data_IF_465076312014
#
_entry.id   IF_465076312014
#
_cell.length_a   1.000
_cell.length_b   1.000
_cell.length_c   1.000
_cell.angle_alpha   90.00
_cell.angle_beta   90.00
_cell.angle_gamma   90.00
#
_symmetry.space_group_name_H-M   'P 1'
#
loop_
_entity.id
_entity.type
_entity.pdbx_description
1 polymer ?
#
# COMPACT_ATOMS: atom_id res chain seq x y z
N UNK A 1 13.41 0.84 26.28
CA UNK A 1 12.10 0.44 25.60
C UNK A 1 12.08 -1.39 26.07
N UNK A 2 10.97 -2.09 26.45
CA UNK A 2 11.02 -3.55 26.64
C UNK A 2 11.24 -4.14 25.78
N UNK A 3 12.04 -5.27 25.33
CA UNK A 3 12.70 -5.74 24.11
C UNK A 3 11.30 -7.05 23.43
N UNK A 4 11.04 -7.53 24.75
CA UNK A 4 9.44 -8.30 24.37
C UNK A 4 7.98 -7.67 24.11
N UNK A 5 8.16 -6.12 24.22
CA UNK A 5 6.79 -5.18 23.98
C UNK A 5 7.30 -4.82 22.46
N UNK A 6 8.26 -4.57 22.14
CA UNK A 6 9.02 -4.15 21.34
C UNK A 6 8.32 -5.72 19.75
N UNK A 7 9.12 -6.49 20.56
CA UNK A 7 8.92 -7.71 19.39
C UNK A 7 8.00 -8.28 18.89
N UNK A 8 6.56 -8.11 20.01
CA UNK A 8 5.45 -8.16 19.87
C UNK A 8 4.58 -7.33 18.94
N UNK A 9 5.10 -5.94 19.09
CA UNK A 9 4.48 -4.78 18.92
C UNK A 9 4.97 -5.02 17.45
N UNK A 10 6.05 -4.98 16.96
CA UNK A 10 6.74 -5.06 15.57
C UNK A 10 6.51 -6.41 14.75
N UNK A 11 6.34 -7.33 15.31
CA UNK A 11 5.54 -8.96 14.74
C UNK A 11 4.12 -8.27 14.21
N UNK A 12 2.80 -7.64 15.12
CA UNK A 12 2.02 -7.65 14.83
C UNK A 12 1.52 -6.56 13.85
N UNK A 13 2.24 -5.46 14.04
CA UNK A 13 2.68 -4.34 12.86
C UNK A 13 3.02 -4.69 11.05
N UNK A 14 4.07 -5.79 11.49
CA UNK A 14 4.61 -6.11 10.54
C UNK A 14 3.87 -7.09 9.51
N UNK A 15 3.39 -8.10 10.15
CA UNK A 15 2.26 -9.07 9.77
C UNK A 15 0.83 -8.11 9.35
N UNK A 16 0.26 -7.51 9.76
CA UNK A 16 -1.10 -6.39 9.52
C UNK A 16 -0.28 -5.88 8.16
N UNK A 17 0.68 -5.29 8.06
CA UNK A 17 1.40 -4.57 6.67
C UNK A 17 1.64 -5.16 5.75
N UNK A 18 2.42 -6.28 6.05
CA UNK A 18 2.67 -7.27 5.01
C UNK A 18 1.64 -7.78 4.28
N UNK A 19 0.53 -8.46 4.66
CA UNK A 19 -0.23 -9.34 4.30
C UNK A 19 -1.35 -8.08 3.56
N UNK A 20 -1.57 -7.06 4.05
CA UNK A 20 -2.14 -5.67 3.40
C UNK A 20 -1.14 -5.39 2.16
N UNK A 21 0.15 -5.64 2.17
CA UNK A 21 0.85 -5.13 0.81
C UNK A 21 0.92 -6.25 0.03
N UNK A 22 0.59 -7.78 0.59
CA UNK A 22 0.75 -8.88 -0.30
C UNK A 22 -0.44 -9.38 -1.09
N UNK A 23 -1.44 -8.89 -0.65
CA UNK A 23 -2.85 -9.03 -0.50
C UNK A 23 -3.46 -8.16 -1.93
N UNK A 24 -3.03 -6.88 -1.11
CA UNK A 24 -4.30 -5.80 -1.66
C UNK A 24 -3.52 -4.45 -2.46
N UNK A 25 -1.80 -4.72 -2.23
CA UNK A 25 -0.99 -3.57 -2.94
C UNK A 25 -1.05 -2.27 -1.86
N UNK A 26 -1.47 -2.62 -0.73
CA UNK A 26 -1.53 -1.64 0.55
C UNK A 26 -0.18 -0.88 0.68
N UNK A 27 -0.07 0.46 1.16
CA UNK A 27 1.28 0.53 2.01
C UNK A 27 1.35 0.20 3.34
N UNK A 28 2.91 -0.40 3.78
CA UNK A 28 2.81 -1.00 4.88
C UNK A 28 2.76 0.22 6.00
N UNK A 29 2.80 1.71 5.35
CA UNK A 29 3.00 2.46 6.81
C UNK A 29 1.44 3.03 6.69
N UNK A 30 0.11 2.50 6.35
CA UNK A 30 -0.82 2.57 7.01
C UNK A 30 -1.32 1.26 8.28
N UNK A 31 -0.73 0.42 8.16
CA UNK A 31 -0.66 -0.82 9.25
C UNK A 31 1.13 -0.27 10.22
N UNK A 32 1.62 -0.16 9.93
CA UNK A 32 2.93 0.11 10.85
C UNK A 32 2.91 1.30 12.08
N UNK A 33 2.92 2.62 11.27
CA UNK A 33 3.23 3.80 11.70
C UNK A 33 2.02 3.97 12.80
N UNK A 34 1.09 3.80 12.83
CA UNK A 34 -0.27 3.83 14.07
C UNK A 34 0.45 3.13 15.17
N UNK A 35 0.50 1.59 15.02
CA UNK A 35 1.23 0.77 16.15
C UNK A 35 2.53 0.98 16.50
N UNK A 36 3.34 1.99 16.19
CA UNK A 36 4.42 2.08 16.29
C UNK A 36 4.11 3.69 17.25
N UNK A 37 3.85 4.33 16.67
CA UNK A 37 3.25 5.19 17.64
C UNK A 37 2.61 5.59 19.01
N UNK A 38 1.24 4.29 18.79
CA UNK A 38 0.26 4.06 20.08
C UNK A 38 1.01 2.86 21.27
N UNK A 39 2.27 2.04 20.59
CA UNK A 39 2.19 1.35 21.83
C UNK A 39 4.07 1.29 21.71
N UNK A 40 4.74 2.15 20.81
CA UNK A 40 5.71 2.55 21.26
C UNK A 40 6.27 3.91 21.70
N UNK A 41 5.18 4.74 21.65
CA UNK A 41 5.68 6.05 21.87
C UNK A 41 6.15 7.01 21.05
N UNK A 42 6.46 6.00 19.58
CA UNK A 42 7.28 6.94 18.74
C UNK A 42 7.04 7.86 18.35
N UNK A 43 7.70 8.74 17.87
CA UNK A 43 7.78 9.77 16.61
C UNK A 43 7.02 9.43 15.25
N UNK A 44 5.87 10.18 15.40
CA UNK A 44 5.16 9.78 14.14
C UNK A 44 6.16 10.40 13.28
N UNK A 45 7.32 11.09 12.67
CA UNK A 45 7.78 11.37 11.45
C UNK A 45 8.50 10.08 11.13
N UNK A 46 9.20 9.70 12.69
CA UNK A 46 9.94 8.77 12.47
C UNK A 46 9.17 7.07 12.06
N UNK A 47 8.27 6.96 12.57
CA UNK A 47 7.22 5.76 12.19
C UNK A 47 7.32 5.94 11.58
N UNK A 48 6.26 6.80 10.90
CA UNK A 48 6.18 6.99 9.27
C UNK A 48 7.78 6.22 8.10
N UNK A 49 8.87 6.24 8.50
CA UNK A 49 9.82 6.84 7.73
C UNK A 49 10.14 5.10 8.06
N UNK A 50 9.83 4.56 9.10
CA UNK A 50 10.24 3.00 9.24
C UNK A 50 9.22 2.47 8.53
N UNK A 51 8.26 2.57 8.47
CA UNK A 51 7.17 1.90 8.12
C UNK A 51 7.52 1.98 6.78
N UNK A 52 7.66 3.20 5.71
CA UNK A 52 8.18 3.26 4.25
C UNK A 52 9.47 2.36 3.64
N UNK A 53 10.30 2.27 5.21
CA UNK A 53 11.35 1.52 4.56
C UNK A 53 11.29 0.06 4.66
N UNK A 54 10.44 -0.38 5.36
CA UNK A 54 9.84 -1.57 5.73
C UNK A 54 8.91 -2.18 4.20
N UNK A 55 8.08 -0.98 3.65
CA UNK A 55 7.36 -0.92 2.72
C UNK A 55 7.97 -1.09 1.01
N UNK A 56 9.45 -0.50 1.06
CA UNK A 56 10.03 -0.69 -0.09
C UNK A 56 10.60 -2.42 -0.06
N UNK A 57 11.02 -3.03 0.89
CA UNK A 57 11.21 -4.43 0.81
C UNK A 57 10.36 -5.55 0.10
N UNK A 58 9.11 -4.83 1.22
CA UNK A 58 7.88 -6.05 0.93
C UNK A 58 7.11 -6.05 -0.12
N UNK A 59 7.01 -4.55 -0.76
CA UNK A 59 6.53 -4.37 -1.87
C UNK A 59 7.26 -4.60 -3.25
N UNK A 60 8.46 -4.77 -2.97
CA UNK A 60 9.99 -4.91 -4.42
C UNK A 60 9.80 -6.82 -4.29
N UNK A 61 9.69 -7.67 -2.56
CA UNK A 61 9.23 -8.58 -3.07
C UNK A 61 8.03 -9.01 -3.57
N UNK A 62 6.59 -8.76 -3.30
CA UNK A 62 5.32 -8.89 -3.77
C UNK A 62 5.46 -8.47 -5.38
N UNK A 63 6.24 -7.61 -5.81
CA UNK A 63 6.32 -7.34 -7.30
C UNK A 63 7.01 -8.36 -7.95
N UNK A 64 8.38 -8.91 -7.67
CA UNK A 64 8.93 -10.05 -7.93
C UNK A 64 7.73 -10.78 -8.30
N UNK A 65 7.35 -11.91 -6.97
CA UNK A 65 6.19 -12.76 -7.12
C UNK A 65 5.11 -12.65 -7.63
N UNK A 66 4.85 -11.71 -8.13
CA UNK A 66 3.42 -11.35 -8.84
C UNK A 66 4.26 -10.91 -10.77
N UNK A 67 5.46 -10.70 -11.16
CA UNK A 67 6.09 -10.61 -12.19
C UNK A 67 6.74 -12.13 -12.49
N UNK A 68 6.90 -12.94 -11.37
CA UNK A 68 6.86 -14.13 -12.04
C UNK A 68 6.00 -15.06 -12.10
N UNK A 69 5.02 -14.76 -11.68
CA UNK A 69 4.02 -15.30 -12.13
C UNK A 69 2.57 -14.37 -13.32
N UNK A 70 3.61 -13.66 -13.74
CA UNK A 70 3.05 -13.05 -14.82
C UNK A 70 1.94 -11.99 -14.95
N UNK A 71 1.95 -11.54 -13.95
CA UNK A 71 0.75 -11.26 -13.00
C UNK A 71 1.09 -9.76 -12.65
N UNK A 72 1.86 -8.86 -13.77
CA UNK A 72 2.32 -7.22 -13.70
C UNK A 72 2.73 -7.01 -15.01
N UNK A 73 1.77 -5.10 -14.66
CA UNK A 73 2.28 -4.80 -16.09
C UNK A 73 3.16 -3.73 -15.97
N UNK A 74 4.23 -4.19 -15.94
CA UNK A 74 5.59 -3.03 -15.82
C UNK A 74 5.25 -1.88 -16.74
N UNK A 75 5.08 -2.38 -18.17
CA UNK A 75 4.85 -1.07 -19.04
C UNK A 75 4.16 0.30 -18.82
N UNK A 76 2.70 -0.04 -18.57
CA UNK A 76 1.97 0.68 -17.90
C UNK A 76 2.22 1.49 -17.10
N UNK A 77 2.66 0.13 -15.90
CA UNK A 77 3.43 0.83 -14.41
C UNK A 77 4.41 1.70 -14.51
N UNK A 78 4.96 1.82 -14.81
CA UNK A 78 6.42 2.78 -15.46
C UNK A 78 5.95 3.61 -16.14
N UNK A 79 5.15 4.24 -16.78
CA UNK A 79 4.00 5.33 -17.36
C UNK A 79 2.98 5.53 -16.02
N UNK A 80 2.58 5.00 -15.59
CA UNK A 80 1.74 5.25 -14.19
C UNK A 80 2.64 6.11 -12.73
N UNK A 81 3.54 5.44 -12.68
CA UNK A 81 5.13 6.11 -11.62
C UNK A 81 5.22 6.88 -12.03
N UNK A 82 5.52 7.64 -13.51
CA UNK A 82 5.88 9.12 -13.69
C UNK A 82 4.95 9.74 -13.20
N UNK A 83 3.83 9.76 -13.34
CA UNK A 83 2.66 10.65 -13.04
C UNK A 83 2.38 10.38 -11.19
N UNK A 84 2.78 9.32 -10.96
CA UNK A 84 2.25 8.97 -9.31
C UNK A 84 3.28 9.70 -8.55
N UNK A 85 4.68 9.85 -9.27
CA UNK A 85 5.60 10.69 -8.22
C UNK A 85 5.92 12.38 -8.99
N UNK A 86 5.17 12.25 -9.63
CA UNK A 86 5.21 13.97 -10.14
C UNK A 86 4.36 14.60 -9.36
N UNK A 87 3.20 14.18 -9.16
CA UNK A 87 2.19 14.88 -8.96
C UNK A 87 1.70 14.59 -7.02
N UNK A 88 2.55 13.34 -6.69
CA UNK A 88 2.38 13.17 -5.16
C UNK A 88 3.00 14.39 -4.45
N UNK A 89 4.32 15.36 -5.10
CA UNK A 89 4.96 16.44 -5.15
C UNK A 89 4.01 17.71 -4.70
N UNK A 90 2.91 17.38 -5.63
CA UNK A 90 1.86 18.63 -5.89
C UNK A 90 0.88 18.25 -4.93
N UNK A 91 0.46 16.99 -4.77
CA UNK A 91 -0.65 16.80 -3.54
C UNK A 91 -0.04 16.89 -1.96
N UNK A 92 0.80 16.50 -1.72
CA UNK A 92 1.54 16.83 -0.42
C UNK A 92 1.84 18.42 -0.48
N UNK A 93 1.97 18.96 -1.50
CA UNK A 93 2.17 21.12 -0.96
C UNK A 93 0.68 21.17 -1.32
N UNK A 94 -0.57 21.00 -1.91
CA UNK A 94 -1.74 20.93 -1.62
C UNK A 94 -1.77 20.62 0.12
N UNK A 95 -1.74 19.32 0.66
CA UNK A 95 -2.25 19.21 1.70
C UNK A 95 -1.72 19.67 2.76
N UNK A 96 -0.30 20.56 3.04
CA UNK A 96 0.45 21.43 3.82
C UNK A 96 -0.74 22.62 3.66
N UNK A 97 -1.33 22.81 3.23
CA UNK A 97 -2.55 24.25 2.91
C UNK A 97 -3.62 23.55 3.71
N UNK A 98 -3.62 22.42 4.19
CA UNK A 98 -5.29 21.85 5.30
C UNK A 98 -5.29 20.98 6.29
N UNK A 99 -5.96 21.72 7.56
CA UNK A 99 -5.71 20.94 8.73
C UNK A 99 -5.57 19.55 8.62
N UNK A 100 -4.35 18.40 9.10
CA UNK A 100 -4.21 16.90 9.12
C UNK A 100 -5.20 15.73 9.55
N UNK A 101 -5.78 16.21 10.21
CA UNK A 101 -6.73 15.58 10.96
C UNK A 101 -8.15 15.03 10.38
N UNK A 102 -8.25 15.37 8.79
CA UNK A 102 -9.48 15.10 8.32
C UNK A 102 -8.72 14.44 7.50
N UNK A 103 -7.46 14.10 7.14
CA UNK A 103 -7.16 13.05 6.09
C UNK A 103 -6.58 11.46 6.35
N UNK A 104 -6.31 12.01 7.45
CA UNK A 104 -6.42 10.08 8.30
C UNK A 104 -7.66 9.50 8.08
N UNK A 105 -8.29 10.37 8.90
CA UNK A 105 -9.54 9.59 8.74
C UNK A 105 -10.37 9.27 7.39
N UNK A 106 -10.13 10.20 6.49
CA UNK A 106 -10.77 9.86 4.67
C UNK A 106 -9.96 8.54 4.27
N UNK A 107 -8.80 8.08 4.95
CA UNK A 107 -7.52 7.50 4.04
C UNK A 107 -8.31 5.96 4.77
N UNK A 108 -8.54 5.97 6.35
CA UNK A 108 -9.01 4.42 6.97
C UNK A 108 -10.12 4.56 6.96
N UNK A 109 -11.32 5.33 6.52
CA UNK A 109 -12.96 4.90 5.75
C UNK A 109 -12.96 4.52 4.76
N UNK A 110 -11.73 4.77 3.46
CA UNK A 110 -11.35 4.20 2.17
C UNK A 110 -11.01 2.97 2.31
N UNK A 111 -10.18 2.85 2.91
CA UNK A 111 -9.74 0.98 3.25
C UNK A 111 -11.24 0.17 3.21
N UNK A 112 -11.64 0.20 4.30
CA UNK A 112 -12.61 -0.20 4.94
C UNK A 112 -13.69 -0.45 4.07
N UNK A 113 -14.35 0.84 3.47
CA UNK A 113 -15.55 0.91 2.46
C UNK A 113 -14.71 0.09 0.89
N UNK A 114 -13.09 0.17 0.56
CA UNK A 114 -12.84 -0.78 -0.06
C UNK A 114 -12.66 -2.39 0.21
N UNK A 115 -12.89 -2.51 1.52
CA UNK A 115 -12.36 -4.09 1.73
C UNK A 115 -13.93 -4.64 1.33
N UNK A 116 -15.17 -4.11 2.43
CA UNK A 116 -16.29 -4.31 1.77
C UNK A 116 -16.68 -4.18 0.14
N UNK A 117 -15.97 -3.62 -0.17
CA UNK A 117 -16.29 -3.72 -2.10
C UNK A 117 -15.80 -5.40 -2.71
N UNK A 118 -14.53 -5.01 -2.17
CA UNK A 118 -13.85 -6.75 -2.62
C UNK A 118 -14.99 -7.83 -2.47
N UNK A 119 -15.31 -8.08 -1.03
CA UNK A 119 -16.67 -9.10 -0.35
C UNK A 119 -17.55 -8.89 -1.19
N UNK A 120 -18.51 -7.74 -1.43
CA UNK A 120 -19.98 -7.39 -1.95
C UNK A 120 -19.88 -7.52 -3.91
N UNK A 121 -18.68 -6.75 -4.24
CA UNK A 121 -18.71 -6.60 -5.84
C UNK A 121 -17.51 -6.81 -6.18
N UNK A 122 -17.05 -8.15 -6.13
CA UNK A 122 -15.77 -8.67 -6.55
C UNK A 122 -14.94 -8.21 -7.49
N UNK A 123 -13.72 -8.33 -7.63
CA UNK A 123 -13.46 -8.05 -9.30
C UNK A 123 -13.31 -9.38 -9.94
N UNK A 124 -13.99 -9.58 -11.26
CA UNK A 124 -14.00 -10.76 -12.13
C UNK A 124 -13.45 -10.88 -13.69
N UNK A 125 -12.58 -9.09 -13.82
CA UNK A 125 -12.06 -8.90 -15.02
C UNK A 125 -11.13 -10.20 -15.37
N UNK A 126 -10.94 -10.76 -16.15
CA UNK A 126 -10.03 -11.84 -16.07
C UNK A 126 -8.75 -10.98 -17.22
N UNK A 127 -7.51 -11.83 -17.54
CA UNK A 127 -6.65 -11.05 -18.76
C UNK A 127 -6.99 -11.36 -19.88
N UNK A 128 -7.69 -11.89 -20.59
CA UNK A 128 -8.22 -11.92 -21.70
C UNK A 128 -8.93 -10.67 -21.76
N UNK A 129 -10.08 -10.09 -21.01
CA UNK A 129 -10.91 -8.66 -21.16
C UNK A 129 -9.90 -7.65 -20.94
N UNK A 130 -9.17 -7.72 -19.79
CA UNK A 130 -7.82 -6.47 -19.76
C UNK A 130 -6.92 -6.82 -21.55
N UNK A 131 -6.60 -7.70 -21.67
CA UNK A 131 -5.50 -7.73 -22.96
C UNK A 131 -6.50 -7.29 -24.36
N UNK A 132 -8.02 -7.14 -24.34
CA UNK A 132 -8.37 -6.65 -25.65
C UNK A 132 -8.75 -5.07 -25.61
N UNK A 133 -8.25 -4.21 -24.53
CA UNK A 133 -7.93 -2.98 -24.84
C UNK A 133 -7.21 -2.43 -25.41
N UNK A 134 -7.21 -1.53 -26.30
CA UNK A 134 -5.92 -1.17 -26.92
C UNK A 134 -4.66 -0.23 -26.63
N UNK A 135 -3.46 -0.98 -26.94
CA UNK A 135 -2.19 -0.17 -25.93
C UNK A 135 -2.49 1.10 -26.07
N UNK A 136 -2.67 1.22 -27.01
CA UNK A 136 -2.71 3.52 -26.97
C UNK A 136 -4.16 3.95 -25.95
N UNK A 137 -5.21 3.64 -25.70
CA UNK A 137 -6.01 3.45 -24.94
C UNK A 137 -5.31 3.24 -23.66
N UNK A 138 -5.16 2.06 -23.43
CA UNK A 138 -4.51 1.61 -21.99
C UNK A 138 -3.23 2.91 -21.12
N UNK A 139 -2.55 3.16 -22.38
CA UNK A 139 -1.10 3.91 -22.01
C UNK A 139 -2.11 5.39 -21.66
N UNK A 140 -2.88 5.88 -22.52
CA UNK A 140 -3.13 7.18 -21.94
C UNK A 140 -4.09 7.01 -20.60
N UNK A 141 -5.06 6.11 -20.51
CA UNK A 141 -5.26 6.18 -19.30
C UNK A 141 -4.54 5.57 -18.04
N UNK A 142 -3.17 5.37 -18.08
CA UNK A 142 -2.30 5.12 -17.38
C UNK A 142 -1.74 6.26 -17.24
N UNK A 143 -1.00 7.69 -17.88
CA UNK A 143 -1.10 8.53 -17.43
C UNK A 143 -2.32 9.13 -16.62
N UNK A 144 -3.43 9.60 -17.17
CA UNK A 144 -4.21 10.09 -16.12
C UNK A 144 -4.69 9.72 -14.84
N UNK A 145 -4.41 8.01 -14.65
CA UNK A 145 -4.44 7.65 -13.60
C UNK A 145 -3.47 7.49 -12.54
N UNK A 146 -2.13 8.07 -13.11
CA UNK A 146 -0.93 8.10 -12.49
C UNK A 146 -1.17 9.54 -12.01
N UNK A 147 -1.50 10.63 -12.47
CA UNK A 147 -1.77 12.12 -11.96
C UNK A 147 -2.55 12.10 -11.12
N UNK A 148 -3.93 11.60 -11.19
CA UNK A 148 -5.42 11.20 -9.68
C UNK A 148 -4.05 10.43 -8.93
N UNK A 149 -4.16 9.11 -8.79
CA UNK A 149 -3.23 8.43 -7.66
C UNK A 149 -1.99 9.27 -7.04
N UNK A 150 -1.62 9.98 -8.15
CA UNK A 150 -0.35 10.47 -7.39
C UNK A 150 -0.88 11.81 -6.43
N UNK A 151 -1.59 12.64 -7.24
CA UNK A 151 -2.12 13.61 -5.98
C UNK A 151 -3.25 13.09 -5.14
N UNK A 152 -3.50 12.11 -5.12
CA UNK A 152 -4.30 11.76 -4.09
C UNK A 152 -3.85 10.81 -2.65
N UNK A 153 -2.21 10.46 -3.47
CA UNK A 153 -1.46 9.74 -2.35
C UNK A 153 0.10 10.68 -1.48
N UNK A 154 -0.12 11.96 -2.71
CA UNK A 154 0.77 13.17 -2.02
C UNK A 154 -0.17 13.69 -1.05
N UNK A 155 -1.81 13.90 -0.83
CA UNK A 155 -3.02 14.60 -0.24
C UNK A 155 -3.46 14.11 0.35
N UNK A 156 -3.31 12.38 0.37
CA UNK A 156 -4.01 11.51 2.06
C UNK A 156 -2.76 10.62 2.31
N UNK A 157 -1.57 10.93 1.96
CA UNK A 157 -0.37 9.99 2.38
C UNK A 157 -0.15 8.75 2.58
N UNK A 158 -0.33 7.91 3.31
CA UNK A 158 -0.13 6.55 3.65
C UNK A 158 -1.47 5.79 3.12
N UNK A 159 -2.34 6.68 2.57
CA UNK A 159 -3.24 5.63 2.11
C UNK A 159 -3.25 5.38 0.41
N UNK A 160 -2.06 5.69 -0.15
CA UNK A 160 -2.35 6.03 -1.68
C UNK A 160 -2.26 4.83 -1.85
N UNK A 161 -1.88 3.48 -1.78
CA UNK A 161 -2.00 2.05 -2.33
C UNK A 161 -3.15 1.74 -2.46
N UNK A 162 -3.99 1.98 -1.24
CA UNK A 162 -5.72 1.13 -1.44
C UNK A 162 -6.33 2.30 -2.77
N UNK A 163 -5.78 2.82 -3.02
CA UNK A 163 -6.55 4.04 -4.30
C UNK A 163 -6.39 3.77 -5.62
N UNK A 164 -5.03 3.05 -5.60
CA UNK A 164 -4.51 2.36 -6.94
C UNK A 164 -4.87 1.65 -6.97
N UNK A 165 -5.39 0.04 -6.02
CA UNK A 165 -6.07 -0.72 -6.42
C UNK A 165 -7.73 -0.31 -6.57
N UNK A 166 -7.89 0.47 -6.07
CA UNK A 166 -9.07 0.63 -6.82
C UNK A 166 -9.27 1.39 -7.81
N UNK A 167 -8.72 2.28 -8.27
CA UNK A 167 -8.32 2.42 -9.64
C UNK A 167 -7.90 1.80 -10.60
N UNK A 168 -6.48 1.13 -10.05
CA UNK A 168 -6.60 0.03 -11.20
C UNK A 168 -7.89 -1.31 -11.61
N UNK A 169 -8.77 -1.11 -10.73
CA UNK A 169 -9.76 -2.83 -10.57
C UNK A 169 -10.54 -1.75 -10.54
N UNK A 170 -11.04 -0.71 -10.97
CA UNK A 170 -12.66 -0.36 -11.06
C UNK A 170 -12.31 0.99 -12.63
N UNK A 171 -11.41 1.44 -12.24
CA UNK A 171 -11.18 2.31 -13.88
C UNK A 171 -10.85 2.05 -14.71
N UNK A 172 -9.25 1.05 -14.63
CA UNK A 172 -8.69 0.37 -15.74
C UNK A 172 -9.09 -0.66 -15.84
N UNK A 173 -9.86 -1.27 -15.46
CA UNK A 173 -10.47 -2.57 -15.66
C UNK A 173 -9.68 -3.73 -15.75
N UNK A 174 -8.18 -3.38 -14.48
CA UNK A 174 -7.44 -4.41 -14.42
C UNK A 174 -8.07 -5.90 -13.56
N UNK A 175 -7.39 -6.95 -14.33
CA UNK A 175 -7.51 -8.29 -12.96
C UNK A 175 -6.71 -8.12 -12.14
N UNK A 176 -7.74 -8.54 -10.74
CA UNK A 176 -7.27 -8.31 -9.67
C UNK A 176 -5.46 -8.44 -8.96
N UNK A 177 -4.95 -9.70 -9.64
CA UNK A 177 -3.41 -10.12 -9.68
C UNK A 177 -2.71 -8.81 -10.15
N UNK A 178 -2.97 -9.19 -11.63
CA UNK A 178 -2.25 -8.06 -12.06
C UNK A 178 -2.26 -6.45 -11.44
N UNK A 179 -3.47 -5.96 -11.33
CA UNK A 179 -3.65 -4.85 -10.17
C UNK A 179 -2.99 -4.58 -8.87
N UNK A 180 -2.99 -5.76 -8.42
CA UNK A 180 -2.08 -5.45 -7.09
C UNK A 180 -0.94 -5.84 -7.21
N UNK A 181 -0.28 -6.63 -8.48
CA UNK A 181 1.64 -6.73 -8.70
C UNK A 181 1.95 -5.40 -9.41
N UNK A 182 0.78 -4.71 -9.87
CA UNK A 182 1.38 -3.24 -10.80
C UNK A 182 1.55 -2.33 -9.70
N UNK A 183 0.56 -2.28 -8.67
CA UNK A 183 0.49 -1.71 -7.41
C UNK A 183 1.34 -1.35 -6.71
N UNK A 184 1.95 -2.69 -6.20
CA UNK A 184 3.09 -3.19 -5.69
C UNK A 184 4.63 -2.65 -5.80
N UNK A 185 4.63 -2.86 -7.40
CA UNK A 185 5.57 -2.35 -8.09
C UNK A 185 5.81 -1.26 -8.35
N UNK A 186 4.54 -0.07 -8.33
CA UNK A 186 4.65 1.32 -8.07
C UNK A 186 5.11 1.87 -6.67
N UNK A 187 4.68 1.49 -5.75
CA UNK A 187 4.62 1.27 -4.41
C UNK A 187 6.41 1.05 -3.91
N UNK A 188 7.17 0.38 -4.73
CA UNK A 188 8.47 0.02 -4.45
C UNK A 188 9.50 0.99 -4.44
N UNK A 189 8.99 1.95 -5.44
CA UNK A 189 9.57 3.55 -6.07
C UNK A 189 9.23 4.08 -4.97
N UNK A 190 7.86 4.46 -4.89
CA UNK A 190 7.06 5.47 -3.95
C UNK A 190 7.58 5.58 -2.51
N UNK A 191 7.77 4.30 -2.08
CA UNK A 191 7.70 4.20 -0.52
C UNK A 191 9.61 4.29 -0.20
N UNK A 192 10.65 3.73 -1.32
CA UNK A 192 11.71 4.37 -1.26
C UNK A 192 12.10 5.87 -1.44
N UNK A 193 11.41 6.52 -2.18
CA UNK A 193 11.50 7.80 -2.27
C UNK A 193 11.15 8.65 -0.90
N UNK A 194 10.46 8.17 -0.65
CA UNK A 194 9.26 8.72 1.02
C UNK A 194 10.18 8.33 2.09
N UNK A 195 10.70 6.79 1.96
CA UNK A 195 11.77 6.85 3.38
C UNK A 195 13.03 7.32 2.84
N UNK A 196 13.60 7.28 1.69
CA UNK A 196 14.95 8.14 2.01
C UNK A 196 14.79 9.86 2.23
N UNK A 197 13.52 10.43 1.92
CA UNK A 197 13.31 11.88 2.45
C UNK A 197 13.25 11.74 4.12
N UNK A 198 12.32 10.70 4.27
CA UNK A 198 12.15 10.89 6.21
C UNK A 198 13.28 10.30 7.10
N UNK A 199 14.87 9.72 6.23
CA UNK A 199 15.70 9.66 6.86
C UNK A 199 16.77 10.89 6.66
N UNK A 200 16.46 11.48 5.65
CA UNK A 200 17.47 12.01 5.49
C UNK A 200 16.96 13.55 6.46
N UNK A 201 15.74 13.99 6.88
CA UNK A 201 15.37 14.79 7.51
C UNK A 201 15.32 14.91 8.85
N UNK A 202 15.15 13.48 9.46
CA UNK A 202 14.21 13.18 10.44
C UNK A 202 15.54 12.61 10.96
N UNK A 203 16.85 11.76 10.64
CA UNK A 203 18.06 11.16 10.76
C UNK A 203 17.61 9.55 10.99
N UNK A 204 18.60 9.19 11.82
CA UNK A 204 18.89 7.42 12.00
C UNK A 204 17.45 6.79 12.84
N UNK A 205 16.83 5.90 12.20
CA UNK A 205 15.76 5.27 13.16
C UNK A 205 16.60 4.67 14.61
N UNK A 206 15.60 4.04 15.38
CA UNK A 206 15.70 3.18 16.44
C UNK A 206 16.34 1.74 14.98
N UNK A 207 16.78 1.06 15.36
CA UNK A 207 17.98 0.11 14.46
C UNK A 207 17.47 -1.04 14.66
N UNK A 208 16.84 -1.09 16.08
CA UNK A 208 16.06 -2.52 16.83
C UNK A 208 14.49 -2.53 15.99
N UNK A 209 13.53 -1.95 16.40
CA UNK A 209 12.76 -1.10 15.69
C UNK A 209 12.23 -1.85 14.30
N UNK A 210 13.57 -0.95 13.49
CA UNK A 210 13.82 -0.75 12.10
C UNK A 210 14.03 -2.05 11.71
N UNK A 211 14.80 -2.48 12.06
CA UNK A 211 14.93 -3.85 11.65
C UNK A 211 13.79 -5.50 12.02
N UNK A 212 13.15 -5.66 12.51
CA UNK A 212 12.03 -5.96 13.27
C UNK A 212 10.84 -5.60 12.42
N UNK A 213 10.80 -4.69 12.05
CA UNK A 213 9.18 -4.22 11.47
C UNK A 213 9.85 -4.43 9.26
N UNK A 214 10.81 -4.38 9.24
CA UNK A 214 11.13 -4.87 7.18
C UNK A 214 11.02 -6.31 7.97
N UNK A 215 11.94 -7.19 8.63
CA UNK A 215 11.76 -8.57 8.84
C UNK A 215 10.80 -9.35 8.52
N UNK A 216 10.02 -8.65 9.85
CA UNK A 216 8.19 -9.37 9.67
C UNK A 216 7.43 -8.87 8.36
N UNK A 217 7.32 -7.56 7.65
CA UNK A 217 6.88 -7.38 7.01
C UNK A 217 7.08 -7.73 5.41
N UNK A 218 8.53 -7.74 5.10
CA UNK A 218 8.69 -8.99 4.43
C UNK A 218 8.37 -10.40 3.90
N UNK A 219 8.14 -10.98 5.48
CA UNK A 219 7.53 -12.50 5.68
C UNK A 219 6.48 -12.13 5.07
N UNK A 220 5.69 -11.36 5.74
CA UNK A 220 4.56 -11.76 5.69
C UNK A 220 3.51 -10.85 4.20
N UNK A 221 4.94 -10.42 3.82
CA UNK A 221 4.16 -9.49 2.54
C UNK A 221 4.57 -10.75 1.31
N UNK A 222 5.97 -11.63 1.55
CA UNK A 222 6.02 -12.76 0.46
C UNK A 222 5.15 -13.72 0.66
N UNK A 223 4.79 -14.50 1.82
CA UNK A 223 3.46 -15.66 2.33
C UNK A 223 2.30 -15.12 1.52
N UNK A 224 1.73 -13.68 1.55
CA UNK A 224 0.62 -13.42 1.12
C UNK A 224 0.57 -13.41 -0.38
N UNK A 225 1.61 -12.66 -1.18
CA UNK A 225 1.34 -12.71 -2.42
C UNK A 225 1.97 -14.03 -2.88
N UNK A 226 2.74 -14.94 -2.72
CA UNK A 226 2.77 -16.45 -2.78
C UNK A 226 1.18 -16.92 -3.23
N UNK A 227 0.52 -16.75 -1.54
CA UNK A 227 -0.86 -17.22 -1.49
C UNK A 227 -1.34 -16.65 -2.72
N UNK A 228 -1.59 -15.59 -2.84
CA UNK A 228 -2.47 -14.46 -3.35
C UNK A 228 -2.44 -15.23 -5.30
N UNK A 229 -1.03 -15.23 -5.41
CA UNK A 229 -1.22 -15.83 -7.38
C UNK A 229 -1.36 -17.24 -7.16
N UNK A 230 -1.66 -17.98 -6.43
CA UNK A 230 -2.39 -18.89 -6.46
C UNK A 230 -3.50 -19.73 -6.19
N UNK A 231 -4.32 -18.15 -5.44
CA UNK A 231 -5.67 -18.25 -5.08
C UNK A 231 -6.40 -18.26 -6.44
N UNK A 232 -7.93 -18.79 -6.32
CA UNK A 232 -8.93 -18.80 -7.42
C UNK A 232 -9.06 -16.93 -7.43
N UNK A 233 -9.55 -16.41 -8.57
CA UNK A 233 -9.79 -14.68 -8.26
C UNK A 233 -11.71 -14.70 -7.22
N UNK A 234 -12.16 -15.28 -6.77
CA UNK A 234 -13.26 -15.34 -5.75
C UNK A 234 -12.56 -16.14 -4.40
N UNK A 235 -11.44 -16.43 -4.31
CA UNK A 235 -10.69 -17.16 -3.10
C UNK A 235 -9.81 -15.45 -2.65
N UNK A 236 -9.73 -14.75 -3.95
CA UNK A 236 -8.69 -13.51 -3.44
C UNK A 236 -9.10 -12.28 -3.18
N UNK A 237 -10.24 -11.86 -4.04
CA UNK A 237 -11.48 -10.74 -3.77
C UNK A 237 -11.83 -11.38 -2.58
N UNK A 238 -12.36 -11.98 -1.58
CA UNK A 238 -12.61 -12.57 -0.01
C UNK A 238 -11.40 -12.22 0.71
N UNK A 239 -10.04 -12.89 0.39
CA UNK A 239 -8.95 -12.49 1.41
C UNK A 239 -8.81 -11.32 1.25
N UNK A 240 -8.63 -10.22 0.35
CA UNK A 240 -8.31 -8.32 0.13
C UNK A 240 -9.67 -8.06 0.82
N UNK A 241 -10.39 -8.24 0.59
CA UNK A 241 -11.73 -7.99 1.16
C UNK A 241 -11.66 -8.32 2.61
N UNK A 242 -11.56 -9.32 3.41
CA UNK A 242 -11.48 -9.40 4.74
C UNK A 242 -10.66 -8.45 6.01
N UNK A 243 -9.13 -8.88 4.58
CA UNK A 243 -7.90 -8.53 5.49
C UNK A 243 -7.73 -6.85 5.28
N UNK A 244 -8.52 -6.37 4.13
CA UNK A 244 -9.16 -4.86 3.99
C UNK A 244 -9.99 -3.88 5.31
N UNK A 245 -11.08 -4.38 5.55
CA UNK A 245 -11.88 -4.49 6.74
C UNK A 245 -11.54 -4.62 7.79
N UNK A 246 -10.83 -5.73 8.27
CA UNK A 246 -9.84 -6.04 9.66
C UNK A 246 -9.29 -5.05 9.84
N UNK A 247 -8.03 -4.87 8.69
CA UNK A 247 -6.91 -3.50 8.84
C UNK A 247 -7.66 -2.03 9.20
N UNK A 248 -8.49 -1.63 8.33
CA UNK A 248 -9.62 -0.81 8.29
C UNK A 248 -10.00 -0.91 10.12
N UNK A 249 -10.78 -1.58 10.61
CA UNK A 249 -11.40 -1.51 11.76
C UNK A 249 -10.25 -1.26 12.75
N UNK A 250 -8.93 -2.19 12.57
CA UNK A 250 -7.86 -2.10 13.57
C UNK A 250 -7.03 -0.41 13.70
N UNK A 251 -7.60 0.02 12.26
CA UNK A 251 -6.42 1.03 12.35
C UNK A 251 -6.84 2.34 12.69
N UNK A 252 -8.46 2.16 12.77
CA UNK A 252 -9.88 3.03 12.80
C UNK A 252 -9.71 2.94 14.40
N UNK A 253 -9.67 2.16 15.25
CA UNK A 253 -10.05 1.55 16.83
C UNK A 253 -8.17 2.52 16.96
N UNK A 254 -7.17 2.28 16.29
CA UNK A 254 -6.35 2.66 17.09
C UNK A 254 -6.07 4.71 16.88
N UNK A 255 -6.92 4.86 15.94
CA UNK A 255 -6.76 6.94 16.00
C UNK A 255 -7.65 6.89 16.45
N UNK A 256 -9.18 6.41 17.99
CA UNK A 256 -9.56 6.78 18.42
C UNK A 256 -9.01 6.61 19.97
N UNK A 257 -7.82 5.82 19.89
CA UNK A 257 -6.75 6.24 21.06
C UNK A 257 -5.69 6.79 21.44
N UNK A 258 -5.42 7.33 20.07
CA UNK A 258 -4.31 8.01 20.08
C UNK A 258 -4.59 9.70 20.24
#
# INVERSE_FOLDING_TARGET
MDILITFVVTFFAGMGAGLGTGFAGMSAAAGISPMLITFLGMDPYMAVGIALSSDVLASAVSAYTYGKNKNLDIRNGLIMMVGVLAFTVVGSYISSLVPSTTMGNFSVFMTFLLGIKFIVKPVMTTKEAMADVPARKRAIQSVICGVLIGFICGFVGAGGGMMMLLILTSVLGYELKTAVGTSVFIMTFTAFTGAASHFAIGGAPDVTVWILCIIFTLLWARIAAVFANKATPKTLNRATGVILVILGIVVMAFSMFA
#
